data_IF_093773750880
#
_entry.id   IF_093773750880
#
_cell.length_a   1.000
_cell.length_b   1.000
_cell.length_c   1.000
_cell.angle_alpha   90.00
_cell.angle_beta   90.00
_cell.angle_gamma   90.00
#
_symmetry.space_group_name_H-M   'P 1'
#
loop_
_entity.id
_entity.type
_entity.pdbx_description
1 polymer ?
#
# COMPACT_ATOMS: atom_id res chain seq x y z
N UNK A 1 -9.43 -11.81 -15.84
CA UNK A 1 -10.75 -12.06 -15.30
C UNK A 1 -10.87 -11.48 -14.07
N UNK A 2 -10.31 -12.20 -13.10
CA UNK A 2 -10.74 -10.88 -11.18
C UNK A 2 -10.85 -9.93 -11.45
N UNK A 3 -9.91 -8.90 -12.29
CA UNK A 3 -10.11 -7.37 -12.02
C UNK A 3 -11.16 -6.66 -12.65
N UNK A 4 -11.95 -7.86 -13.50
CA UNK A 4 -13.31 -7.22 -14.22
C UNK A 4 -14.44 -7.98 -13.77
N UNK A 5 -14.29 -9.18 -13.02
CA UNK A 5 -15.58 -9.99 -12.17
C UNK A 5 -16.11 -9.17 -11.70
N UNK A 6 -17.74 -8.36 -12.06
CA UNK A 6 -19.05 -7.58 -11.79
C UNK A 6 -19.76 -8.72 -11.05
N UNK A 7 -19.58 -9.93 -10.63
CA UNK A 7 -20.56 -11.37 -10.63
C UNK A 7 -20.28 -11.49 -8.56
N UNK A 8 -19.61 -11.09 -8.73
CA UNK A 8 -18.53 -11.59 -7.04
C UNK A 8 -18.33 -12.98 -7.01
N UNK A 9 -18.44 -13.82 -7.60
CA UNK A 9 -18.19 -15.00 -7.79
C UNK A 9 -16.87 -15.72 -8.33
N UNK A 10 -16.18 -14.73 -8.88
CA UNK A 10 -14.75 -15.18 -8.57
C UNK A 10 -13.94 -15.52 -7.48
N UNK A 11 -13.39 -16.70 -6.75
CA UNK A 11 -12.83 -17.38 -5.94
C UNK A 11 -11.37 -17.45 -6.24
N UNK A 12 -10.35 -17.20 -5.76
CA UNK A 12 -9.03 -18.05 -6.32
C UNK A 12 -8.87 -19.44 -5.43
N UNK A 13 -8.08 -19.64 -6.46
CA UNK A 13 -7.58 -21.61 -5.89
C UNK A 13 -6.76 -21.29 -4.64
N UNK A 14 -6.89 -21.94 -3.61
CA UNK A 14 -5.99 -22.33 -2.74
C UNK A 14 -4.64 -22.57 -3.07
N UNK A 15 -3.84 -21.99 -2.80
CA UNK A 15 -2.10 -22.16 -2.90
C UNK A 15 -1.86 -21.48 -4.53
N UNK A 16 -2.38 -21.14 -5.45
CA UNK A 16 -2.39 -21.13 -6.94
C UNK A 16 -2.10 -19.66 -7.38
N UNK A 17 -2.05 -18.61 -6.40
CA UNK A 17 -1.17 -17.63 -6.58
C UNK A 17 -2.06 -16.64 -7.51
N UNK A 18 -3.74 -16.86 -7.28
CA UNK A 18 -4.31 -16.27 -8.44
C UNK A 18 -5.28 -17.05 -9.68
N UNK A 19 -4.77 -17.97 -9.63
CA UNK A 19 -5.48 -19.22 -10.76
C UNK A 19 -7.47 -19.30 -10.01
N UNK A 20 -8.07 -18.91 -11.16
CA UNK A 20 -9.60 -19.04 -10.63
C UNK A 20 -9.43 -20.70 -9.83
N UNK A 21 -10.13 -20.73 -8.43
CA UNK A 21 -10.93 -22.29 -7.97
C UNK A 21 -11.35 -22.84 -9.38
N UNK A 22 -11.06 -24.38 -9.72
CA UNK A 22 -11.53 -24.72 -10.53
C UNK A 22 -13.09 -25.62 -10.37
N UNK A 23 -13.45 -25.60 -9.52
CA UNK A 23 -14.82 -25.32 -9.61
C UNK A 23 -15.80 -24.25 -9.68
N UNK A 24 -15.17 -23.20 -10.34
CA UNK A 24 -15.93 -21.96 -10.95
C UNK A 24 -16.47 -22.09 -12.31
N UNK A 25 -17.33 -21.63 -12.65
CA UNK A 25 -18.07 -21.38 -13.83
C UNK A 25 -17.84 -20.51 -14.50
N UNK A 26 -16.02 -20.32 -15.49
CA UNK A 26 -15.75 -19.22 -16.06
C UNK A 26 -16.37 -18.61 -17.00
N UNK A 27 -17.56 -18.91 -17.80
CA UNK A 27 -18.45 -18.72 -18.45
C UNK A 27 -19.63 -17.26 -18.21
N UNK A 28 -19.75 -18.14 -16.97
CA UNK A 28 -20.90 -17.19 -15.98
C UNK A 28 -20.47 -15.98 -15.75
N UNK A 29 -19.03 -16.23 -14.90
CA UNK A 29 -18.24 -14.81 -14.99
C UNK A 29 -18.04 -14.12 -16.23
N UNK A 30 -17.69 -14.79 -16.91
CA UNK A 30 -17.21 -13.55 -17.98
C UNK A 30 -18.57 -12.85 -18.76
N UNK A 31 -19.24 -13.48 -18.42
CA UNK A 31 -20.83 -12.43 -18.70
C UNK A 31 -21.09 -11.10 -18.24
N UNK A 32 -20.55 -11.15 -17.08
CA UNK A 32 -20.57 -10.35 -15.65
C UNK A 32 -19.10 -9.22 -16.15
N UNK A 33 -18.61 -9.48 -16.71
CA UNK A 33 -17.28 -8.62 -17.11
C UNK A 33 -17.58 -7.21 -17.38
N UNK A 34 -17.26 -6.23 -16.42
CA UNK A 34 -17.37 -5.02 -16.46
C UNK A 34 -16.30 -3.97 -15.86
N UNK A 35 -16.55 -2.67 -15.61
CA UNK A 35 -15.17 -1.51 -14.92
C UNK A 35 -14.87 -2.67 -13.49
N UNK A 36 -13.23 -2.33 -13.12
CA UNK A 36 -13.36 -2.54 -11.98
C UNK A 36 -13.94 -1.54 -11.00
N UNK A 37 -14.17 -2.36 -9.81
CA UNK A 37 -14.44 -1.89 -8.78
C UNK A 37 -13.75 -2.41 -7.49
N UNK A 38 -13.91 -1.32 -6.41
CA UNK A 38 -12.48 -1.81 -5.37
C UNK A 38 -12.80 -3.04 -4.87
N UNK A 39 -13.89 -3.71 -4.71
CA UNK A 39 -13.88 -5.53 -4.43
C UNK A 39 -12.53 -6.41 -5.82
N UNK A 40 -12.69 -5.90 -6.84
CA UNK A 40 -12.13 -6.34 -7.82
C UNK A 40 -10.53 -6.14 -7.23
N UNK A 41 -10.20 -4.96 -7.32
CA UNK A 41 -8.55 -4.58 -6.72
C UNK A 41 -8.22 -5.22 -5.28
N UNK A 42 -9.17 -5.08 -4.18
CA UNK A 42 -8.75 -5.59 -2.67
C UNK A 42 -8.86 -6.80 -2.84
N UNK A 43 -9.40 -7.49 -3.11
CA UNK A 43 -8.94 -8.93 -2.89
C UNK A 43 -7.71 -9.01 -2.86
N UNK A 44 -6.83 -8.53 -3.50
CA UNK A 44 -5.62 -8.27 -3.33
C UNK A 44 -4.53 -7.30 -3.05
N UNK A 45 -5.07 -5.97 -3.08
CA UNK A 45 -4.49 -5.14 -2.64
C UNK A 45 -4.07 -4.46 -1.32
N UNK A 46 -5.42 -4.71 -0.13
CA UNK A 46 -5.89 -4.77 0.88
C UNK A 46 -4.77 -5.70 2.06
N UNK A 47 -4.33 -6.62 1.09
CA UNK A 47 -3.74 -7.72 2.22
C UNK A 47 -2.25 -7.78 1.75
N UNK A 48 -1.98 -6.76 0.80
CA UNK A 48 -1.01 -6.74 0.51
C UNK A 48 0.57 -7.22 1.86
N UNK A 49 1.50 -7.38 1.84
CA UNK A 49 2.21 -8.24 2.82
C UNK A 49 2.09 -9.64 3.98
N UNK A 50 0.76 -10.14 3.54
CA UNK A 50 0.37 -11.44 3.78
C UNK A 50 -1.10 -11.33 5.12
N UNK A 51 -1.42 -9.80 5.06
CA UNK A 51 -2.69 -9.73 5.63
C UNK A 51 -3.03 -8.24 5.67
N UNK A 52 -4.33 -8.08 6.40
CA UNK A 52 -5.13 -6.09 6.58
C UNK A 52 -3.82 -5.70 7.02
N UNK A 53 -3.41 -4.37 6.12
CA UNK A 53 -3.00 -3.25 6.86
C UNK A 53 -1.54 -3.71 7.02
N UNK A 54 -1.27 -4.87 6.89
CA UNK A 54 0.35 -5.40 7.23
C UNK A 54 1.52 -4.49 6.64
N UNK A 55 1.16 -4.10 4.90
CA UNK A 55 2.25 -3.65 4.44
C UNK A 55 1.80 -1.75 4.24
N UNK A 56 1.01 -1.27 4.34
CA UNK A 56 0.45 -0.16 3.68
C UNK A 56 -0.16 0.31 4.99
N UNK A 57 -0.72 2.20 4.95
CA UNK A 57 -0.90 2.68 6.00
C UNK A 57 -2.63 3.06 6.06
N UNK A 58 -2.95 2.97 5.26
CA UNK A 58 -4.65 2.89 5.24
C UNK A 58 -5.30 1.86 4.11
N UNK A 59 -4.34 1.29 3.27
CA UNK A 59 -4.57 0.67 1.47
C UNK A 59 -5.15 -0.87 2.58
N UNK A 60 -6.17 -0.83 3.04
CA UNK A 60 -6.62 -2.10 4.01
C UNK A 60 -8.28 -2.33 3.33
N UNK A 61 -8.68 -3.31 4.49
CA UNK A 61 -10.16 -3.48 4.11
C UNK A 61 -11.21 -2.56 4.43
N UNK A 62 -10.93 -1.10 4.96
CA UNK A 62 -11.79 -0.46 5.62
C UNK A 62 -12.04 0.37 3.93
N UNK A 63 -10.99 0.38 3.58
CA UNK A 63 -11.22 1.22 1.91
C UNK A 63 -12.65 0.27 0.95
N UNK A 64 -12.97 -0.86 1.28
CA UNK A 64 -14.15 -1.03 0.75
C UNK A 64 -15.07 -0.37 0.42
N UNK A 65 -15.52 0.29 1.59
CA UNK A 65 -16.22 0.82 2.25
C UNK A 65 -15.87 2.33 3.04
N UNK A 66 -15.13 3.16 2.63
CA UNK A 66 -14.23 3.80 3.16
C UNK A 66 -15.44 5.45 3.35
N UNK A 67 -14.90 6.00 4.88
CA UNK A 67 -15.64 7.42 4.83
C UNK A 67 -15.27 8.52 4.73
N UNK A 68 -15.18 9.68 5.03
CA UNK A 68 -14.31 10.97 4.52
C UNK A 68 -13.43 10.98 5.40
N UNK A 69 -13.36 10.37 6.48
CA UNK A 69 -12.25 10.42 7.68
C UNK A 69 -11.31 10.21 6.86
N UNK A 70 -11.86 8.68 6.65
CA UNK A 70 -10.76 7.75 5.84
C UNK A 70 -9.91 7.97 4.99
N UNK A 71 -10.82 8.48 3.37
CA UNK A 71 -10.22 8.68 2.38
C UNK A 71 -11.54 9.83 1.39
N UNK A 72 -10.93 11.16 1.58
CA UNK A 72 -12.07 12.23 0.65
C UNK A 72 -12.81 11.62 -0.61
N UNK A 73 -11.76 11.18 -1.31
CA UNK A 73 -11.72 10.84 -2.54
C UNK A 73 -12.98 9.41 -2.55
N UNK A 74 -12.79 8.48 -1.90
CA UNK A 74 -13.05 7.03 -2.00
C UNK A 74 -14.30 7.14 -1.34
N UNK A 75 -14.69 7.89 -0.36
CA UNK A 75 -15.81 8.12 0.68
C UNK A 75 -16.86 8.16 -0.60
N UNK A 76 -17.88 7.16 0.04
CA UNK A 76 -19.23 6.79 -0.53
C UNK A 76 -20.20 7.90 -0.26
N UNK A 77 -19.93 8.55 0.83
CA UNK A 77 -20.65 9.89 0.96
C UNK A 77 -20.15 11.13 0.19
N UNK A 78 -18.77 10.94 -0.09
CA UNK A 78 -18.09 11.96 -0.94
C UNK A 78 -18.62 11.86 -2.72
N UNK A 79 -17.07 12.21 -3.16
CA UNK A 79 -16.87 11.78 -4.42
C UNK A 79 -17.39 9.94 -4.90
N UNK A 80 -17.25 8.92 -3.89
CA UNK A 80 -16.93 7.80 -4.14
C UNK A 80 -16.55 7.20 -5.35
N UNK A 81 -14.89 7.52 -5.56
CA UNK A 81 -14.27 7.32 -7.19
C UNK A 81 -13.33 5.74 -6.40
N UNK A 82 -12.99 5.38 -7.49
CA UNK A 82 -12.99 4.09 -7.27
C UNK A 82 -11.35 3.65 -7.65
N UNK A 83 -10.80 2.77 -7.52
CA UNK A 83 -9.27 2.74 -7.79
C UNK A 83 -8.99 3.33 -9.24
N UNK A 84 -9.78 2.37 -10.30
CA UNK A 84 -9.18 3.16 -11.67
C UNK A 84 -9.33 4.64 -11.99
N UNK A 85 -10.42 5.16 -11.52
CA UNK A 85 -10.08 6.79 -11.39
C UNK A 85 -8.85 7.41 -11.19
N UNK A 86 -8.10 7.15 -9.94
CA UNK A 86 -6.82 7.20 -10.25
C UNK A 86 -5.46 6.34 -10.77
N UNK A 87 -5.70 5.32 -10.67
CA UNK A 87 -4.94 4.25 -11.50
C UNK A 87 -5.12 4.14 -12.85
N UNK A 88 -5.59 4.98 -14.06
CA UNK A 88 -6.39 4.95 -15.29
C UNK A 88 -5.11 4.06 -16.11
N UNK A 89 -5.76 2.93 -16.64
CA UNK A 89 -5.06 1.72 -17.58
C UNK A 89 -5.47 2.22 -19.08
N UNK A 90 -4.21 1.46 -19.72
CA UNK A 90 -3.79 2.27 -21.01
C UNK A 90 -3.19 -0.03 -21.31
N UNK A 91 -3.83 -0.63 -22.22
CA UNK A 91 -3.55 -1.79 -22.91
C UNK A 91 -3.32 -2.55 -21.09
N UNK A 92 -3.93 -2.67 -20.51
CA UNK A 92 -3.27 -2.83 -19.49
C UNK A 92 -2.45 -2.36 -18.77
N UNK A 93 -1.77 -1.51 -18.98
CA UNK A 93 -0.66 -0.87 -18.47
C UNK A 93 -1.37 0.28 -17.00
N UNK A 94 -1.42 -0.50 -15.80
CA UNK A 94 -2.10 0.26 -15.23
C UNK A 94 -1.06 1.54 -14.55
N UNK A 95 -1.50 2.42 -14.41
CA UNK A 95 -0.75 3.79 -13.76
C UNK A 95 -0.28 3.41 -12.29
N UNK A 96 0.75 4.13 -11.78
CA UNK A 96 1.11 4.08 -10.49
C UNK A 96 2.35 3.66 -10.19
N UNK A 97 2.77 3.84 -9.30
CA UNK A 97 4.77 4.13 -8.78
C UNK A 97 4.70 2.40 -8.08
N UNK A 98 5.59 1.68 -8.22
CA UNK A 98 5.75 0.34 -7.98
C UNK A 98 7.09 0.48 -6.68
N UNK A 99 6.84 0.86 -5.56
CA UNK A 99 7.91 0.88 -4.37
C UNK A 99 8.88 -0.44 -4.15
N UNK A 100 8.28 -1.65 -4.56
CA UNK A 100 9.14 -2.72 -3.96
C UNK A 100 9.70 -3.21 -5.58
N UNK A 101 9.63 -2.76 -6.41
CA UNK A 101 10.49 -3.11 -7.45
C UNK A 101 11.18 -1.30 -8.22
N UNK A 102 12.66 -1.85 -8.45
CA UNK A 102 12.67 -0.54 -9.12
C UNK A 102 12.41 0.45 -9.86
N UNK A 103 12.59 1.59 -10.20
CA UNK A 103 11.14 2.69 -10.59
C UNK A 103 12.10 3.55 -10.69
N UNK A 104 12.06 4.19 -12.29
CA UNK A 104 13.04 4.93 -13.35
C UNK A 104 11.65 6.24 -13.27
N UNK A 105 10.91 6.14 -12.27
CA UNK A 105 9.72 7.57 -12.50
C UNK A 105 9.46 7.69 -13.54
N UNK A 106 8.58 6.67 -14.42
CA UNK A 106 7.62 6.43 -15.80
C UNK A 106 6.05 6.11 -14.92
N UNK A 107 5.53 6.53 -15.46
CA UNK A 107 3.68 6.08 -14.88
C UNK A 107 3.05 6.25 -13.83
N UNK A 108 3.53 7.26 -13.41
CA UNK A 108 3.13 7.82 -12.42
C UNK A 108 1.72 8.39 -12.32
N UNK A 109 0.98 8.24 -10.94
CA UNK A 109 -0.25 8.92 -10.99
C UNK A 109 -0.16 10.39 -9.98
N UNK A 110 -0.47 11.56 -10.21
CA UNK A 110 -0.29 12.99 -9.34
C UNK A 110 -1.37 13.43 -9.24
N UNK A 111 -1.47 13.96 -8.30
CA UNK A 111 -3.06 15.01 -8.01
C UNK A 111 -3.73 15.89 -9.53
N UNK A 112 -2.61 16.38 -10.36
CA UNK A 112 -3.05 17.12 -11.38
C UNK A 112 -3.29 16.67 -12.51
N UNK A 113 -3.59 15.80 -12.59
CA UNK A 113 -4.73 14.69 -13.49
C UNK A 113 -6.12 15.33 -12.98
N UNK A 114 -6.29 15.53 -11.96
CA UNK A 114 -7.60 15.79 -11.61
C UNK A 114 -7.71 17.44 -10.94
N UNK A 115 -6.68 18.03 -10.43
CA UNK A 115 -6.43 19.15 -9.67
C UNK A 115 -5.36 19.67 -11.00
N UNK A 116 -5.72 21.36 -10.51
CA UNK A 116 -5.37 22.66 -11.02
C UNK A 116 -3.68 22.46 -10.36
N UNK A 117 -2.70 22.84 -11.02
CA UNK A 117 -1.13 22.73 -10.56
C UNK A 117 -0.98 23.93 -9.85
N UNK A 118 -2.25 24.51 -9.50
CA UNK A 118 -1.76 25.89 -8.31
C UNK A 118 -3.51 25.53 -7.83
N UNK A 119 -3.94 24.75 -6.82
CA UNK A 119 -5.03 24.96 -6.07
C UNK A 119 -5.37 25.63 -5.04
N UNK A 120 -4.69 26.12 -4.10
CA UNK A 120 -4.14 26.63 -3.38
C UNK A 120 -4.62 28.58 -3.64
N UNK A 121 -5.97 29.23 -2.75
CA UNK A 121 -6.00 30.37 -3.12
C UNK A 121 -4.65 31.37 -2.78
N UNK A 122 -3.62 30.83 -1.52
CA UNK A 122 -2.51 31.17 -1.53
C UNK A 122 -1.64 30.95 -1.99
N UNK A 123 -0.92 31.70 -2.86
CA UNK A 123 0.42 31.24 -3.43
C UNK A 123 1.50 30.91 -2.96
N UNK A 124 1.39 31.00 -1.60
CA UNK A 124 2.88 30.66 -1.09
C UNK A 124 2.98 29.06 -0.61
N UNK A 125 1.59 28.92 -0.61
CA UNK A 125 1.04 27.57 -0.74
C UNK A 125 1.67 26.95 -2.09
N UNK A 126 1.04 27.19 -2.75
CA UNK A 126 1.29 27.05 -4.39
C UNK A 126 2.70 27.02 -4.36
N UNK A 127 3.56 27.45 -4.06
CA UNK A 127 4.92 27.27 -4.08
C UNK A 127 5.38 26.39 -3.46
N UNK A 128 4.99 25.89 -2.07
CA UNK A 128 5.43 24.93 -1.77
C UNK A 128 5.34 23.49 -2.53
N UNK A 129 4.63 23.45 -3.30
CA UNK A 129 4.04 22.24 -3.99
C UNK A 129 5.61 22.33 -5.09
N UNK A 130 6.47 23.16 -5.30
CA UNK A 130 7.51 22.67 -6.03
C UNK A 130 8.12 21.45 -5.55
N UNK A 131 8.36 21.67 -4.18
CA UNK A 131 9.33 21.04 -3.12
C UNK A 131 8.71 20.19 -2.55
N UNK A 132 7.33 20.02 -2.20
CA UNK A 132 6.41 19.50 -1.00
C UNK A 132 5.41 18.78 -1.77
N UNK A 133 5.25 17.30 -1.98
CA UNK A 133 4.00 16.91 -2.31
C UNK A 133 2.91 17.19 -1.73
N UNK A 134 1.94 16.99 -2.63
CA UNK A 134 0.42 17.02 -1.80
C UNK A 134 0.03 16.14 -0.82
N UNK A 135 0.27 15.30 -0.88
CA UNK A 135 0.02 13.98 0.34
C UNK A 135 1.08 14.78 1.73
N UNK A 136 1.91 14.56 1.47
CA UNK A 136 3.05 15.56 2.74
C UNK A 136 1.57 16.40 3.48
N UNK A 137 1.34 17.03 3.27
CA UNK A 137 0.07 18.09 4.38
C UNK A 137 -1.61 17.64 4.07
N UNK A 138 -1.79 16.97 3.12
CA UNK A 138 -2.88 16.48 3.00
C UNK A 138 -2.97 14.61 3.47
N UNK A 139 -2.14 14.45 3.68
CA UNK A 139 -2.09 13.15 4.58
C UNK A 139 -0.78 13.23 5.82
N UNK A 140 -1.77 14.11 7.02
CA UNK A 140 -1.09 14.17 8.28
C UNK A 140 -0.86 13.29 9.28
N UNK A 141 -1.45 12.52 9.04
CA UNK A 141 -1.59 11.02 9.56
C UNK A 141 -2.44 9.56 8.71
N UNK A 142 -1.54 8.45 9.05
CA UNK A 142 -1.84 7.05 8.38
C UNK A 142 -2.20 6.15 9.57
N UNK A 143 -2.62 4.97 8.97
CA UNK A 143 -3.27 3.80 9.98
C UNK A 143 -4.68 4.52 10.92
N UNK A 144 -5.22 4.77 10.39
CA UNK A 144 -6.53 6.00 11.02
C UNK A 144 -7.79 4.84 11.38
N UNK A 145 -8.24 3.43 10.19
CA UNK A 145 -9.14 2.79 10.71
C UNK A 145 -8.64 1.73 10.82
N UNK A 146 -7.78 1.05 10.96
CA UNK A 146 -6.80 -0.43 11.46
C UNK A 146 -5.36 -0.29 11.96
N UNK A 147 -4.95 -0.82 12.46
CA UNK A 147 -3.45 -0.79 13.22
C UNK A 147 -2.88 -1.33 11.51
N UNK A 148 -1.68 -0.84 11.50
CA UNK A 148 -0.63 -0.94 10.62
C UNK A 148 0.46 -1.97 11.12
N UNK A 149 1.46 -2.70 10.57
CA UNK A 149 2.16 -3.42 11.09
C UNK A 149 3.69 -2.52 10.90
N UNK A 150 4.10 -2.37 12.27
CA UNK A 150 5.95 -1.41 12.23
C UNK A 150 7.14 -1.87 12.19
N UNK A 151 7.14 -2.89 12.55
CA UNK A 151 8.04 -3.56 13.05
C UNK A 151 7.83 -4.94 13.32
N UNK A 152 8.76 -5.89 12.35
CA UNK A 152 9.12 -7.22 12.87
C UNK A 152 10.29 -7.71 12.90
N UNK A 153 10.06 -8.46 14.10
CA UNK A 153 11.40 -8.98 14.94
C UNK A 153 11.43 -10.77 14.68
N UNK A 154 11.93 -11.03 13.69
CA UNK A 154 12.09 -12.15 13.29
C UNK A 154 12.94 -13.39 14.00
N UNK A 155 14.33 -12.52 14.86
CA UNK A 155 15.03 -13.10 15.85
C UNK A 155 14.31 -14.14 17.11
N UNK A 156 13.30 -13.39 17.33
CA UNK A 156 12.68 -14.03 18.63
C UNK A 156 11.73 -14.92 18.01
N UNK A 157 11.46 -15.41 16.73
CA UNK A 157 10.61 -16.51 16.48
C UNK A 157 11.41 -17.94 17.37
N UNK A 158 10.44 -19.10 17.44
CA UNK A 158 10.67 -20.28 17.88
C UNK A 158 11.03 -20.53 19.40
N UNK A 159 9.96 -19.21 20.29
CA UNK A 159 9.81 -19.85 21.19
C UNK A 159 9.05 -20.49 21.29
N UNK A 160 8.73 -21.69 22.38
CA UNK A 160 7.54 -22.58 22.56
C UNK A 160 6.54 -21.77 24.36
N UNK A 161 5.61 -22.73 24.30
CA UNK A 161 5.01 -22.30 25.77
C UNK A 161 4.40 -23.81 26.00
N UNK A 162 4.96 -24.59 27.16
CA UNK A 162 4.90 -25.54 27.48
C UNK A 162 5.14 -26.91 26.38
N UNK A 163 5.62 -26.43 25.47
CA UNK A 163 6.26 -27.16 24.37
C UNK A 163 5.65 -27.05 23.10
N UNK A 164 5.08 -26.10 23.05
CA UNK A 164 3.80 -26.27 21.88
C UNK A 164 4.22 -24.61 21.39
N UNK A 165 3.85 -24.06 19.88
CA UNK A 165 3.74 -23.04 19.49
C UNK A 165 3.10 -22.42 19.78
N UNK A 166 3.26 -20.91 19.94
CA UNK A 166 1.66 -20.71 20.60
C UNK A 166 1.95 -18.82 19.78
N UNK A 167 0.73 -18.52 20.16
CA UNK A 167 0.59 -16.76 19.52
C UNK A 167 0.07 -15.90 20.76
N UNK A 168 0.24 -14.40 20.59
CA UNK A 168 0.03 -13.62 21.90
C UNK A 168 -0.40 -12.85 20.40
N UNK A 169 -1.73 -11.63 20.96
CA UNK A 169 -2.62 -10.82 20.22
C UNK A 169 -2.71 -9.61 21.53
N UNK A 170 -2.67 -8.20 21.15
CA UNK A 170 -3.06 -7.27 21.76
C UNK A 170 -4.72 -6.96 21.92
N UNK A 171 -4.98 -6.02 22.19
CA UNK A 171 -6.31 -5.50 22.42
C UNK A 171 -7.49 -5.69 21.61
N UNK A 172 -6.48 -5.37 20.30
CA UNK A 172 -7.21 -5.26 18.47
C UNK A 172 -8.05 -6.53 17.84
N UNK A 173 -6.82 -7.51 18.95
CA UNK A 173 -6.68 -8.68 17.98
C UNK A 173 -5.51 -8.83 17.12
N UNK A 174 -4.34 -7.94 17.11
CA UNK A 174 -3.27 -7.90 16.14
C UNK A 174 -1.92 -8.52 16.85
N UNK A 175 -1.79 -10.16 16.31
CA UNK A 175 -0.70 -10.87 16.15
C UNK A 175 0.53 -9.82 17.15
N UNK A 176 0.71 -10.16 18.33
CA UNK A 176 2.14 -9.18 19.03
C UNK A 176 3.50 -10.47 18.61
N UNK A 177 3.31 -11.77 18.65
CA UNK A 177 3.86 -12.87 18.71
C UNK A 177 3.69 -14.10 17.59
N UNK A 178 4.05 -14.16 17.17
CA UNK A 178 3.68 -15.99 16.57
C UNK A 178 5.20 -16.84 17.00
N UNK A 179 5.16 -18.04 17.13
CA UNK A 179 6.40 -18.97 17.28
C UNK A 179 6.96 -18.90 16.39
N UNK A 180 6.15 -19.28 15.09
CA UNK A 180 6.47 -19.20 13.54
C UNK A 180 7.17 -17.96 12.87
N UNK A 181 7.24 -16.73 13.47
CA UNK A 181 7.33 -15.80 13.02
C UNK A 181 8.14 -14.78 13.78
N UNK A 182 8.20 -14.67 14.99
CA UNK A 182 8.59 -13.86 15.98
C UNK A 182 7.95 -13.09 16.16
N UNK A 183 8.09 -11.32 16.63
CA UNK A 183 7.41 -10.59 17.39
C UNK A 183 7.29 -9.72 16.34
N UNK A 184 6.28 -8.63 16.59
CA UNK A 184 5.12 -7.93 15.86
C UNK A 184 4.96 -6.15 16.64
N UNK A 185 5.36 -5.09 16.21
CA UNK A 185 4.64 -4.13 16.84
C UNK A 185 4.03 -3.76 15.71
N UNK A 186 2.34 -2.60 16.50
CA UNK A 186 1.64 -2.75 15.29
C UNK A 186 1.66 -0.81 15.82
N UNK A 187 0.83 -0.30 15.15
CA UNK A 187 0.64 1.28 15.11
C UNK A 187 -0.57 1.50 14.51
N UNK A 188 -1.50 2.73 14.96
CA UNK A 188 -2.23 3.41 14.56
C UNK A 188 -2.50 4.82 14.85
N UNK A 189 -3.28 5.43 14.00
CA UNK A 189 -2.75 7.06 13.77
C UNK A 189 -1.77 7.83 14.02
N UNK A 190 -0.57 7.18 13.30
CA UNK A 190 1.00 7.71 12.93
C UNK A 190 0.76 8.59 12.08
N UNK A 191 1.62 9.66 12.53
CA UNK A 191 2.75 10.88 11.91
C UNK A 191 3.59 9.83 10.75
N UNK A 192 3.27 9.86 9.55
CA UNK A 192 4.16 9.90 8.61
C UNK A 192 5.87 10.59 8.98
N UNK A 193 6.84 9.32 8.76
CA UNK A 193 8.00 10.17 8.11
C UNK A 193 8.34 10.23 7.14
N UNK A 194 8.88 11.43 6.82
CA UNK A 194 9.16 12.41 5.53
C UNK A 194 10.65 11.93 4.39
N UNK A 195 10.82 12.16 3.73
CA UNK A 195 11.52 11.55 2.82
C UNK A 195 12.04 12.53 1.38
N UNK A 196 12.82 12.99 0.94
CA UNK A 196 13.12 13.66 -0.52
C UNK A 196 12.64 12.13 -1.55
N UNK A 197 12.41 12.19 -2.68
CA UNK A 197 11.69 11.14 -3.48
C UNK A 197 12.10 12.42 -4.56
N UNK A 198 12.77 11.84 -5.98
CA UNK A 198 12.41 12.17 -7.11
C UNK A 198 11.80 11.34 -8.08
N UNK A 199 11.24 10.14 -7.59
CA UNK A 199 10.35 9.00 -8.29
C UNK A 199 11.07 8.24 -9.14
N UNK A 200 12.61 7.67 -8.20
CA UNK A 200 13.06 6.50 -8.67
C UNK A 200 13.55 5.68 -7.29
N UNK A 201 13.58 4.43 -7.28
CA UNK A 201 13.70 3.87 -6.11
C UNK A 201 14.89 1.95 -6.92
N UNK A 202 15.46 1.29 -5.91
CA UNK A 202 15.31 0.41 -5.93
C UNK A 202 15.24 -0.44 -5.02
N UNK A 203 15.61 -1.88 -4.78
CA UNK A 203 15.34 -2.52 -3.80
C UNK A 203 16.53 -3.95 -4.02
N UNK A 204 16.72 -4.46 -2.74
CA UNK A 204 17.14 -5.43 -2.77
C UNK A 204 16.55 -6.91 -3.40
N UNK A 205 17.10 -7.51 -4.00
CA UNK A 205 16.57 -8.81 -4.78
C UNK A 205 17.06 -9.90 -4.31
N UNK A 206 16.62 -11.02 -4.46
CA UNK A 206 16.91 -12.59 -4.13
C UNK A 206 18.20 -12.82 -4.73
N UNK A 207 19.33 -13.16 -4.30
CA UNK A 207 20.51 -13.32 -4.88
C UNK A 207 21.72 -12.00 -4.79
N UNK A 208 21.13 -11.05 -4.79
CA UNK A 208 22.17 -10.08 -3.63
C UNK A 208 22.85 -9.90 -3.10
N UNK A 209 24.01 -9.92 -3.03
CA UNK A 209 24.99 -9.91 -2.00
C UNK A 209 24.86 -8.84 -1.09
N UNK A 210 25.02 -9.03 0.19
CA UNK A 210 24.91 -8.28 1.27
C UNK A 210 25.92 -7.43 1.86
N UNK A 211 26.74 -6.31 1.69
CA UNK A 211 28.08 -6.32 1.67
C UNK A 211 28.40 -5.67 3.06
N UNK A 212 27.54 -5.10 3.79
CA UNK A 212 27.79 -4.72 5.05
C UNK A 212 26.43 -5.41 6.04
N UNK A 213 26.78 -6.32 6.78
CA UNK A 213 26.18 -6.88 7.96
C UNK A 213 26.32 -6.11 9.22
N UNK A 214 26.57 -5.34 9.16
CA UNK A 214 26.79 -4.51 10.62
C UNK A 214 25.55 -3.25 10.64
N UNK A 215 25.16 -2.77 9.46
CA UNK A 215 24.18 -1.87 9.10
C UNK A 215 22.83 -2.26 9.37
N UNK A 216 21.67 -1.91 9.48
CA UNK A 216 20.51 -2.35 8.75
C UNK A 216 20.84 -1.51 7.28
N UNK A 217 19.90 -3.32 6.95
CA UNK A 217 20.08 -3.21 4.97
C UNK A 217 18.13 -2.31 4.89
N UNK A 218 18.93 -1.31 3.65
CA UNK A 218 17.47 -0.63 3.29
C UNK A 218 17.11 -1.43 2.24
N UNK A 219 16.32 -2.72 2.23
CA UNK A 219 15.20 -3.32 1.58
C UNK A 219 14.76 -2.35 0.27
N UNK A 220 13.84 -0.97 0.63
CA UNK A 220 13.59 -0.59 -0.53
C UNK A 220 14.47 1.09 -0.32
N UNK A 221 15.36 1.16 -1.43
CA UNK A 221 15.61 2.60 -1.47
C UNK A 221 15.12 3.24 -2.44
N UNK A 222 14.75 4.23 -1.67
CA UNK A 222 14.20 6.00 -2.76
C UNK A 222 14.86 6.61 -2.85
N UNK A 223 14.99 7.37 -3.98
CA UNK A 223 16.38 8.22 -4.20
C UNK A 223 15.12 9.55 -4.31
N UNK A 224 16.49 10.94 -4.07
CA UNK A 224 15.89 12.07 -3.83
C UNK A 224 17.02 13.01 -2.95
N UNK A 225 17.37 14.26 -3.19
CA UNK A 225 17.65 15.32 -2.57
C UNK A 225 17.34 16.45 -2.52
N UNK A 226 17.81 17.73 -1.52
CA UNK A 226 16.99 19.26 -1.41
C UNK A 226 17.50 19.65 -3.70
N UNK A 227 18.75 19.11 -3.55
CA UNK A 227 19.39 19.79 -4.90
C UNK A 227 19.02 18.99 -6.22
N UNK A 228 18.11 18.10 -6.14
CA UNK A 228 17.21 17.28 -7.15
C UNK A 228 15.89 18.40 -7.51
N UNK A 229 16.05 18.65 -9.03
CA UNK A 229 14.86 19.42 -9.80
C UNK A 229 13.71 19.05 -9.15
N UNK A 230 13.88 17.67 -9.50
CA UNK A 230 12.25 17.22 -9.69
C UNK A 230 11.44 16.57 -8.16
N UNK A 231 12.85 16.52 -7.19
CA UNK A 231 12.35 15.85 -5.80
C UNK A 231 11.71 16.39 -4.87
N UNK A 232 10.52 15.68 -4.46
CA UNK A 232 9.56 16.54 -3.42
C UNK A 232 9.76 15.73 -2.40
N UNK A 233 9.34 16.32 -0.96
CA UNK A 233 9.32 15.77 0.29
C UNK A 233 7.91 14.96 0.38
N UNK A 234 8.06 13.37 0.21
CA UNK A 234 6.76 12.52 0.31
C UNK A 234 7.06 12.29 1.75
N UNK A 235 5.13 11.93 2.09
CA UNK A 235 5.14 10.94 3.36
C UNK A 235 5.61 9.74 3.30
N UNK A 236 6.10 8.67 4.19
CA UNK A 236 6.36 7.24 4.15
C UNK A 236 6.21 6.80 5.15
N UNK A 237 5.57 5.49 5.37
CA UNK A 237 5.92 5.12 6.13
C UNK A 237 7.25 3.94 6.64
N UNK A 238 8.09 4.10 7.49
CA UNK A 238 8.91 3.46 7.74
C UNK A 238 8.74 1.78 8.48
N UNK A 239 9.11 0.57 7.80
CA UNK A 239 8.34 -0.79 8.61
C UNK A 239 10.25 -1.27 8.80
N UNK A 240 10.33 -1.33 9.59
CA UNK A 240 11.33 -2.62 10.34
C UNK A 240 11.38 -3.97 10.73
#
# INVERSE_FOLDING_TARGET
MVCHDNSGSYVKANNLGGYPDPALNLNEISQHIGRPTRDNCGVCHFFGGGGNNVKHGDLDMEMFQPNRELDVHMAIEGANLVCVDCHETEQHQISGKVYSLASMNVNRNNCEQCHTKRPHENEVINEHTIKVSCQTCHIPVYAKASSTKMNWDWSTAGKLKNGEPYSEEDSLGNHTYLSIKGSFVWGNNLNPDYIWFNGTADHYMLGDTIEDTTQALVLNQLYGSYKDRIAQIIPVKIHR
#
